data_IF_277259560815
#
_entry.id   IF_277259560815
#
_cell.length_a   1.000
_cell.length_b   1.000
_cell.length_c   1.000
_cell.angle_alpha   90.00
_cell.angle_beta   90.00
_cell.angle_gamma   90.00
#
_symmetry.space_group_name_H-M   'P 1'
#
loop_
_entity.id
_entity.type
_entity.pdbx_description
1 polymer ?
#
# COMPACT_ATOMS: atom_id res chain seq x y z
N UNK A 1 13.03 -7.18 36.59
CA UNK A 1 11.92 -6.08 35.87
C UNK A 1 12.18 -4.63 36.65
N UNK A 2 12.64 -3.76 35.35
CA UNK A 2 12.79 -2.29 36.10
C UNK A 2 11.39 -1.54 35.44
N UNK A 3 10.89 -1.19 36.22
CA UNK A 3 9.52 -0.54 36.03
C UNK A 3 9.83 0.92 34.88
N UNK A 4 9.57 0.76 34.18
CA UNK A 4 9.36 2.20 32.76
C UNK A 4 9.16 3.05 33.60
N UNK A 5 9.68 3.90 33.27
CA UNK A 5 9.80 5.59 33.80
C UNK A 5 7.97 6.44 33.25
N UNK A 6 7.85 7.17 33.34
CA UNK A 6 6.25 7.88 33.47
C UNK A 6 6.76 8.16 31.71
N UNK A 7 7.98 9.46 31.20
CA UNK A 7 7.97 9.64 30.10
C UNK A 7 8.43 8.44 29.13
N UNK A 8 9.21 7.40 29.53
CA UNK A 8 8.87 6.41 28.87
C UNK A 8 7.48 6.01 27.91
N UNK A 9 6.61 5.70 28.99
CA UNK A 9 5.20 5.76 28.74
C UNK A 9 4.32 6.48 27.89
N UNK A 10 4.49 7.29 27.76
CA UNK A 10 4.08 8.92 27.01
C UNK A 10 4.81 8.57 26.06
N UNK A 11 6.28 8.65 25.73
CA UNK A 11 6.69 8.37 24.13
C UNK A 11 6.03 6.99 23.35
N UNK A 12 6.10 5.92 24.47
CA UNK A 12 5.67 4.58 23.68
C UNK A 12 4.13 4.82 22.95
N UNK A 13 2.96 5.78 24.20
CA UNK A 13 1.57 5.64 23.75
C UNK A 13 1.95 6.60 22.68
N UNK A 14 2.82 7.56 22.54
CA UNK A 14 2.56 9.11 21.19
C UNK A 14 3.36 8.24 19.90
N UNK A 15 4.26 7.01 20.15
CA UNK A 15 4.78 6.50 19.01
C UNK A 15 3.75 5.21 18.67
N UNK A 16 2.87 4.66 19.45
CA UNK A 16 1.62 3.95 18.86
C UNK A 16 0.45 4.48 18.05
N UNK A 17 0.60 5.70 18.34
CA UNK A 17 -0.66 6.46 18.12
C UNK A 17 -0.02 7.28 16.94
N UNK A 18 0.83 7.78 16.50
CA UNK A 18 1.48 7.95 15.26
C UNK A 18 1.35 6.91 14.26
N UNK A 19 1.55 5.30 14.85
CA UNK A 19 1.96 4.28 14.10
C UNK A 19 0.67 3.92 13.55
N UNK A 20 -0.65 3.94 14.56
CA UNK A 20 -2.25 3.23 13.75
C UNK A 20 -2.18 4.83 12.65
N UNK A 21 -2.35 5.76 12.95
CA UNK A 21 -2.36 6.99 12.02
C UNK A 21 -1.69 6.66 10.84
N UNK A 22 -0.94 6.27 10.43
CA UNK A 22 0.27 6.29 9.51
C UNK A 22 -0.29 5.13 8.66
N UNK A 23 -0.46 4.09 9.30
CA UNK A 23 -1.35 2.74 9.12
C UNK A 23 -2.95 3.09 8.24
N UNK A 24 -3.48 3.86 8.90
CA UNK A 24 -4.72 4.12 8.48
C UNK A 24 -4.18 5.04 6.85
N UNK A 25 -3.56 6.18 7.03
CA UNK A 25 -3.21 6.71 5.65
C UNK A 25 -2.31 5.83 4.62
N UNK A 26 -1.89 4.61 4.88
CA UNK A 26 -1.35 3.76 4.49
C UNK A 26 -2.55 2.96 3.54
N UNK A 27 -3.45 2.43 4.33
CA UNK A 27 -4.31 1.43 4.21
C UNK A 27 -5.36 2.26 2.96
N UNK A 28 -5.61 3.22 3.24
CA UNK A 28 -6.86 4.16 2.29
C UNK A 28 -6.12 4.56 1.21
N UNK A 29 -4.23 4.86 1.05
CA UNK A 29 -3.68 5.03 -0.27
C UNK A 29 -3.86 3.58 -1.36
N UNK A 30 -3.74 2.70 -0.40
CA UNK A 30 -3.53 1.64 -1.19
C UNK A 30 -5.12 0.92 -1.42
N UNK A 31 -5.97 1.40 -0.68
CA UNK A 31 -7.74 1.14 -1.27
C UNK A 31 -7.98 1.92 -2.73
N UNK A 32 -7.11 3.10 -2.37
CA UNK A 32 -7.04 4.10 -3.65
C UNK A 32 -6.72 3.45 -5.03
N UNK A 33 -5.78 2.67 -4.58
CA UNK A 33 -4.60 1.81 -5.91
C UNK A 33 -6.08 0.81 -6.67
N UNK A 34 -6.38 -0.27 -5.54
CA UNK A 34 -7.34 -0.89 -5.83
C UNK A 34 -8.74 -0.55 -6.13
N UNK A 35 -8.76 0.27 -6.10
CA UNK A 35 -10.51 0.96 -6.63
C UNK A 35 -9.73 1.32 -7.89
N UNK A 36 -8.68 1.40 -8.55
CA UNK A 36 -8.54 1.49 -10.03
C UNK A 36 -9.30 0.69 -11.24
N UNK A 37 -9.73 0.96 -12.32
CA UNK A 37 -10.44 0.32 -13.01
C UNK A 37 -9.41 0.05 -14.37
N UNK A 38 -7.47 0.93 -14.37
CA UNK A 38 -6.89 1.10 -15.10
C UNK A 38 -5.74 -0.43 -14.81
N UNK A 39 -5.09 -0.61 -15.72
CA UNK A 39 -4.12 -1.48 -15.36
C UNK A 39 -2.61 -0.98 -14.79
N UNK A 40 -2.80 0.79 -15.22
CA UNK A 40 -1.81 1.48 -15.54
C UNK A 40 -2.21 2.41 -14.84
N UNK A 41 -2.09 2.32 -13.71
CA UNK A 41 -2.16 3.74 -12.73
C UNK A 41 -1.25 4.69 -11.56
N UNK A 42 -1.09 5.90 -12.35
CA UNK A 42 0.31 6.89 -11.29
C UNK A 42 -0.17 6.27 -10.12
N UNK A 43 1.17 6.61 -9.72
CA UNK A 43 1.32 6.16 -8.38
C UNK A 43 0.75 4.99 -7.74
N UNK A 44 0.77 3.99 -8.26
CA UNK A 44 0.18 2.20 -7.85
C UNK A 44 0.75 1.49 -8.46
N UNK A 45 1.63 0.98 -8.01
CA UNK A 45 3.14 0.30 -8.72
C UNK A 45 2.74 -1.37 -9.05
N UNK A 46 1.51 -1.61 -9.31
CA UNK A 46 0.73 -2.59 -9.52
C UNK A 46 1.41 -3.86 -10.78
N UNK A 47 2.60 -2.92 -11.50
CA UNK A 47 2.64 -2.97 -13.22
C UNK A 47 3.32 -4.70 -12.94
N UNK A 48 3.68 -5.78 -12.07
CA UNK A 48 3.86 -6.73 -12.40
C UNK A 48 3.43 -7.78 -12.53
N UNK A 49 1.89 -7.80 -12.27
CA UNK A 49 0.94 -8.46 -13.27
C UNK A 49 0.92 -8.72 -14.85
N UNK A 50 1.68 -7.72 -15.17
CA UNK A 50 1.19 -7.57 -16.64
C UNK A 50 1.95 -7.86 -17.80
N UNK A 51 3.20 -8.13 -17.19
CA UNK A 51 4.32 -8.87 -18.32
C UNK A 51 3.87 -9.83 -18.95
N UNK A 52 2.24 -10.62 -19.08
CA UNK A 52 2.07 -11.69 -19.84
C UNK A 52 0.65 -11.05 -20.25
N UNK A 53 0.42 -10.51 -20.00
CA UNK A 53 -1.44 -9.58 -20.73
C UNK A 53 -0.75 -9.11 -22.38
N UNK A 54 -1.44 -10.14 -23.05
CA UNK A 54 -0.71 -9.47 -24.63
C UNK A 54 -2.29 -8.54 -25.26
N UNK A 55 -3.43 -8.33 -24.49
CA UNK A 55 -4.10 -7.21 -24.50
C UNK A 55 -4.86 -6.92 -23.60
N UNK A 56 -4.60 -5.81 -22.90
CA UNK A 56 -5.26 -5.36 -21.95
C UNK A 56 -6.60 -5.32 -21.85
N UNK A 57 -7.66 -5.64 -22.19
CA UNK A 57 -9.27 -5.88 -22.22
C UNK A 57 -9.57 -5.31 -20.80
N UNK A 58 -10.95 -5.32 -21.29
CA UNK A 58 -12.27 -4.67 -19.91
C UNK A 58 -12.23 -4.86 -18.81
N UNK A 59 -13.21 -4.35 -17.73
CA UNK A 59 -13.23 -5.26 -16.40
C UNK A 59 -12.48 -5.41 -15.55
N UNK A 60 -11.10 -4.60 -15.74
CA UNK A 60 -9.90 -4.58 -14.52
C UNK A 60 -10.62 -4.24 -13.39
N UNK A 61 -10.37 -5.06 -12.35
CA UNK A 61 -11.03 -4.95 -10.79
C UNK A 61 -9.65 -5.82 -10.34
N UNK A 62 -8.87 -4.97 -9.17
CA UNK A 62 -8.30 -4.81 -8.46
C UNK A 62 -8.13 -5.20 -7.11
N UNK A 63 -8.43 -6.50 -6.04
CA UNK A 63 -8.32 -6.92 -5.05
C UNK A 63 -7.70 -7.12 -4.00
N UNK A 64 -7.82 -5.69 -2.70
CA UNK A 64 -6.13 -6.25 -1.59
C UNK A 64 -6.83 -7.52 -1.38
N UNK A 65 -5.78 -8.78 -1.21
CA UNK A 65 -5.89 -9.95 -0.08
C UNK A 65 -5.20 -9.66 1.46
N UNK A 66 -6.39 -9.36 2.08
CA UNK A 66 -6.15 -8.67 3.46
C UNK A 66 -5.80 -7.58 3.50
N UNK A 67 -5.63 -7.12 4.77
CA UNK A 67 -4.97 -5.82 5.17
C UNK A 67 -3.71 -5.63 5.33
N UNK A 68 -2.94 -4.59 4.00
CA UNK A 68 -1.62 -5.02 4.05
C UNK A 68 -1.20 -3.72 4.92
N UNK A 69 -1.77 -2.83 6.02
CA UNK A 69 -1.04 -2.11 6.86
C UNK A 69 -1.20 -2.85 8.25
N UNK A 70 -1.54 -4.22 8.46
CA UNK A 70 -1.88 -5.05 9.53
C UNK A 70 -0.52 -5.29 10.21
N UNK A 71 0.65 -5.85 9.76
CA UNK A 71 2.25 -5.94 9.53
C UNK A 71 2.66 -4.91 9.42
N UNK A 72 2.33 -3.20 9.40
CA UNK A 72 3.13 -2.23 8.61
C UNK A 72 4.21 -1.39 9.75
N UNK A 73 5.50 -1.96 9.09
CA UNK A 73 6.24 -1.36 10.06
C UNK A 73 6.01 -0.06 9.90
N UNK A 74 6.64 0.79 10.87
CA UNK A 74 6.69 2.65 10.96
C UNK A 74 8.06 3.21 11.54
N UNK A 75 8.79 3.96 10.78
CA UNK A 75 9.69 4.14 11.52
C UNK A 75 9.72 6.03 11.16
N UNK A 76 10.38 6.74 12.18
CA UNK A 76 10.66 8.44 11.63
C UNK A 76 12.23 9.04 11.37
N UNK A 77 11.95 9.50 9.79
CA UNK A 77 13.82 9.79 10.03
C UNK A 77 13.35 11.59 10.26
N UNK A 78 14.25 12.03 11.57
CA UNK A 78 14.01 13.57 12.25
C UNK A 78 14.95 14.17 11.24
N UNK A 79 15.53 13.77 10.45
CA UNK A 79 16.90 14.79 9.65
C UNK A 79 15.70 15.31 8.93
N UNK A 80 14.55 14.45 8.18
CA UNK A 80 13.64 15.05 6.72
C UNK A 80 12.26 15.27 7.64
N UNK A 81 12.21 14.56 8.44
CA UNK A 81 10.25 14.71 9.05
C UNK A 81 9.87 14.12 8.29
N UNK A 82 10.31 12.79 7.23
CA UNK A 82 9.37 11.77 6.86
C UNK A 82 9.43 10.95 7.89
N UNK A 83 7.94 10.46 7.78
CA UNK A 83 7.78 8.79 8.14
C UNK A 83 7.79 7.67 7.29
N UNK A 84 8.90 6.70 7.38
CA UNK A 84 8.30 5.80 6.58
C UNK A 84 7.78 4.53 6.49
N UNK A 85 6.80 4.02 6.05
CA UNK A 85 5.96 2.90 6.44
C UNK A 85 6.45 1.67 5.44
N UNK A 86 6.63 0.20 6.03
CA UNK A 86 7.01 -0.76 5.20
C UNK A 86 6.09 -2.07 5.28
N UNK A 87 5.52 -2.57 4.60
CA UNK A 87 5.01 -3.78 4.63
C UNK A 87 5.23 -4.81 3.57
N UNK A 88 4.31 -5.77 3.41
CA UNK A 88 4.40 -6.61 2.45
C UNK A 88 2.92 -6.72 1.87
N UNK A 89 2.30 -7.07 0.87
CA UNK A 89 1.17 -7.40 -0.01
C UNK A 89 1.15 -8.17 -0.22
N UNK A 90 -0.67 -8.75 -0.41
CA UNK A 90 -1.19 -9.38 -1.48
C UNK A 90 -1.65 -9.17 -2.02
N UNK A 91 -1.95 -9.22 -3.38
CA UNK A 91 -3.26 -8.71 -4.35
C UNK A 91 -3.80 -9.78 -5.16
N UNK A 92 -4.89 -9.61 -5.87
CA UNK A 92 -5.55 -10.19 -6.56
C UNK A 92 -6.24 -8.87 -8.41
N UNK A 93 -6.35 -9.52 -9.73
CA UNK A 93 -6.62 -8.78 -10.31
C UNK A 93 -7.47 -9.96 -11.23
N UNK A 94 -8.77 -9.17 -11.36
CA UNK A 94 -9.95 -9.63 -12.12
C UNK A 94 -9.73 -8.67 -13.70
N UNK A 95 -10.05 -9.40 -14.79
CA UNK A 95 -10.01 -9.15 -15.84
C UNK A 95 -10.51 -9.67 -17.32
N UNK A 96 -10.77 -8.85 -17.81
CA UNK A 96 -11.22 -9.82 -19.42
C UNK A 96 -9.91 -9.87 -20.33
N UNK A 97 -9.56 -10.91 -21.04
CA UNK A 97 -8.61 -11.02 -22.24
C UNK A 97 -9.09 -11.13 -23.44
N UNK A 98 -9.35 -10.73 -24.10
CA UNK A 98 -9.33 -10.68 -25.80
C UNK A 98 -8.50 -11.69 -26.43
N UNK A 99 -9.06 -12.56 -26.56
CA UNK A 99 -8.59 -13.84 -27.85
C UNK A 99 -9.53 -14.37 -29.17
N UNK A 100 -8.75 -14.22 -30.35
CA UNK A 100 -10.08 -14.32 -31.22
C UNK A 100 -11.06 -13.58 -31.43
N UNK A 101 -11.36 -12.03 -30.61
CA UNK A 101 -12.47 -11.75 -30.72
C UNK A 101 -13.15 -12.11 -30.12
N UNK A 102 -12.81 -12.85 -28.86
CA UNK A 102 -13.99 -13.44 -27.82
C UNK A 102 -13.37 -12.67 -26.86
N UNK A 103 -14.12 -12.52 -25.31
CA UNK A 103 -13.45 -11.86 -24.21
C UNK A 103 -13.67 -13.11 -23.34
N UNK A 104 -12.52 -13.22 -22.37
CA UNK A 104 -12.16 -14.32 -21.72
C UNK A 104 -12.11 -14.12 -20.23
N UNK A 105 -12.69 -14.57 -19.38
CA UNK A 105 -12.37 -13.92 -17.94
C UNK A 105 -10.89 -14.43 -17.35
N UNK A 106 -10.43 -13.47 -16.58
CA UNK A 106 -8.97 -13.96 -16.50
C UNK A 106 -8.74 -13.87 -15.08
N UNK A 107 -7.82 -14.49 -14.36
CA UNK A 107 -7.51 -13.86 -12.80
C UNK A 107 -6.20 -13.70 -12.88
N UNK A 108 -5.47 -13.29 -11.70
CA UNK A 108 -4.06 -13.01 -11.80
C UNK A 108 -4.08 -12.54 -10.31
N UNK A 109 -2.70 -12.97 -9.97
CA UNK A 109 -2.47 -12.94 -8.42
C UNK A 109 -0.57 -11.88 -8.07
N UNK A 110 -0.77 -10.57 -7.56
CA UNK A 110 0.63 -10.38 -7.25
C UNK A 110 0.50 -10.46 -5.40
N UNK A 111 2.02 -10.62 -5.17
CA UNK A 111 2.53 -10.61 -3.70
C UNK A 111 4.32 -9.98 -3.83
N UNK A 112 4.26 -8.92 -2.55
CA UNK A 112 5.40 -8.57 -2.61
C UNK A 112 5.59 -7.82 -1.51
N UNK A 113 6.77 -6.71 -1.12
CA UNK A 113 7.12 -5.77 -0.70
C UNK A 113 6.83 -4.22 -0.89
N UNK A 114 6.01 -3.43 -0.19
CA UNK A 114 5.88 -2.36 -0.33
C UNK A 114 6.57 -0.95 0.93
N UNK A 115 7.15 0.33 0.23
CA UNK A 115 7.42 1.17 1.00
C UNK A 115 6.43 2.44 0.74
N UNK A 116 6.14 3.01 1.77
CA UNK A 116 5.15 4.32 1.87
C UNK A 116 6.15 5.32 2.66
N UNK A 117 6.14 6.44 1.88
CA UNK A 117 6.63 7.55 2.54
C UNK A 117 5.12 8.75 2.84
N UNK A 118 5.35 8.98 4.40
CA UNK A 118 4.40 10.18 5.12
C UNK A 118 4.74 11.01 5.29
N UNK A 119 4.01 12.31 4.85
CA UNK A 119 4.62 13.72 6.10
C UNK A 119 3.47 14.03 6.33
N UNK A 120 3.53 15.36 7.18
CA UNK A 120 2.35 15.84 8.29
C UNK A 120 2.70 17.32 7.47
N UNK A 121 1.80 17.57 7.73
CA UNK A 121 1.85 18.95 6.52
C UNK A 121 1.04 19.86 7.29
N UNK A 122 1.27 19.84 8.79
CA UNK A 122 1.20 20.63 10.33
C UNK A 122 -0.94 20.43 10.54
N UNK A 123 -1.65 19.78 9.83
CA UNK A 123 -2.82 19.21 10.02
C UNK A 123 -3.01 18.05 10.28
N UNK A 124 -2.82 17.10 9.42
CA UNK A 124 -2.82 15.60 8.95
C UNK A 124 -1.90 15.09 7.98
N UNK A 125 -2.12 13.97 8.57
CA UNK A 125 -0.32 12.96 6.94
C UNK A 125 -1.37 12.82 6.12
N UNK A 126 -0.08 13.01 5.23
CA UNK A 126 -0.26 13.20 3.39
C UNK A 126 0.84 12.21 3.28
N UNK A 127 0.55 11.07 2.42
CA UNK A 127 0.73 10.13 1.77
C UNK A 127 1.91 10.70 0.49
N UNK A 128 2.89 10.69 0.41
CA UNK A 128 3.54 11.60 -0.67
C UNK A 128 4.19 10.60 -1.35
N UNK A 129 4.39 9.18 -1.59
CA UNK A 129 4.66 8.13 -2.53
C UNK A 129 4.38 6.48 -1.86
N UNK A 130 3.64 5.44 -2.25
CA UNK A 130 3.64 4.45 -2.42
C UNK A 130 4.39 3.61 -3.01
N UNK A 131 5.50 2.57 -2.96
CA UNK A 131 6.24 1.86 -4.25
C UNK A 131 6.26 0.49 -3.70
N UNK A 132 6.52 -0.19 -4.85
CA UNK A 132 7.13 -1.35 -4.40
C UNK A 132 8.69 -1.81 -4.04
N UNK A 133 8.72 -2.51 -3.18
CA UNK A 133 9.83 -2.24 -2.45
C UNK A 133 10.74 -3.76 -3.00
N UNK A 134 11.85 -3.37 -3.61
CA UNK A 134 13.12 -4.77 -4.18
C UNK A 134 13.18 -5.78 -3.75
#
# INVERSE_FOLDING_TARGET
MQPMSFASRIREAYEQSLGSAVRDVVRQALAACASSTSFFTPDCRQFHVLNDIQDPTKNVQWHLNGDPAVATTVSFDGATGIIHAASNFTMSLDYDQRLVGKDYPQHAEDSGGFQAAVFWDGIKLVPVTISRRN
#
